data_IF_947118633701
#
_entry.id   IF_947118633701
#
_cell.length_a   1.000
_cell.length_b   1.000
_cell.length_c   1.000
_cell.angle_alpha   90.00
_cell.angle_beta   90.00
_cell.angle_gamma   90.00
#
_symmetry.space_group_name_H-M   'P 1'
#
loop_
_entity.id
_entity.type
_entity.pdbx_description
1 polymer ?
#
# COMPACT_ATOMS: atom_id res chain seq x y z
N UNK A 1 -3.87 2.78 12.42
CA UNK A 1 -3.99 2.05 11.25
C UNK A 1 -3.05 3.72 10.04
N UNK A 2 -2.89 3.55 9.41
CA UNK A 2 -2.71 4.57 8.64
C UNK A 2 -2.54 4.26 6.74
N UNK A 3 -3.72 4.97 6.48
CA UNK A 3 -4.15 4.63 5.18
C UNK A 3 -3.42 5.80 3.99
N UNK A 4 -2.58 4.87 2.72
CA UNK A 4 -1.70 5.45 1.81
C UNK A 4 -2.36 5.15 0.47
N UNK A 5 -2.40 6.18 -0.36
CA UNK A 5 -2.85 6.62 -1.30
C UNK A 5 -1.59 5.66 -2.26
N UNK A 6 -1.51 5.02 -3.15
CA UNK A 6 -0.17 4.53 -4.03
C UNK A 6 -0.52 4.69 -5.57
N UNK A 7 0.38 5.16 -6.50
CA UNK A 7 0.51 4.82 -7.72
C UNK A 7 1.18 4.20 -8.43
N UNK A 8 0.89 2.81 -8.66
CA UNK A 8 1.71 2.13 -9.79
C UNK A 8 0.94 1.59 -10.95
N UNK A 9 0.44 2.84 -11.58
CA UNK A 9 -0.07 2.73 -13.12
C UNK A 9 -1.74 2.91 -12.99
N UNK A 10 -2.34 2.29 -11.59
CA UNK A 10 -3.53 2.35 -11.36
C UNK A 10 -3.74 3.03 -9.90
N UNK A 11 -4.03 4.21 -9.67
CA UNK A 11 -4.31 4.00 -8.41
C UNK A 11 -5.18 3.16 -6.87
N UNK A 12 -3.59 2.69 -6.10
CA UNK A 12 -4.18 1.96 -5.12
C UNK A 12 -4.42 2.17 -3.69
N UNK A 13 -5.64 2.31 -2.81
CA UNK A 13 -5.25 2.54 -1.22
C UNK A 13 -5.41 1.47 -0.65
N UNK A 14 -3.80 1.58 0.14
CA UNK A 14 -3.91 0.42 0.81
C UNK A 14 -3.65 0.89 2.86
N UNK A 15 -4.03 -0.02 3.29
CA UNK A 15 -4.07 0.30 5.41
C UNK A 15 -2.98 -0.41 5.36
N UNK A 16 -2.30 -0.24 6.60
CA UNK A 16 -1.06 -0.47 6.95
C UNK A 16 -0.99 -0.02 8.70
N UNK A 17 -0.55 -0.78 9.22
CA UNK A 17 -0.29 -0.63 10.90
C UNK A 17 0.76 0.86 11.28
N UNK A 18 0.32 1.71 12.16
CA UNK A 18 1.19 2.90 12.25
C UNK A 18 2.34 2.63 12.25
N UNK A 19 2.98 1.17 13.54
CA UNK A 19 4.77 0.74 13.38
C UNK A 19 4.56 0.58 12.07
N UNK A 20 4.92 -0.22 11.25
CA UNK A 20 5.02 -0.73 9.64
C UNK A 20 5.53 0.62 8.54
N UNK A 21 4.41 1.85 9.13
CA UNK A 21 4.90 3.26 8.49
C UNK A 21 6.23 4.17 8.96
N UNK A 22 6.34 3.78 10.22
CA UNK A 22 7.60 4.39 11.06
C UNK A 22 8.72 3.17 10.05
N UNK A 23 8.69 1.69 10.29
CA UNK A 23 9.91 1.15 10.48
C UNK A 23 10.27 1.08 9.05
N UNK A 24 8.75 0.81 7.82
CA UNK A 24 9.26 1.03 6.99
C UNK A 24 10.00 2.68 6.52
N UNK A 25 9.98 3.40 6.77
CA UNK A 25 10.14 4.84 6.41
C UNK A 25 9.95 5.55 5.31
N UNK A 26 8.73 5.21 5.13
CA UNK A 26 7.46 5.13 4.23
C UNK A 26 7.39 6.76 3.89
N UNK A 27 7.51 7.62 2.64
CA UNK A 27 7.35 8.81 2.51
C UNK A 27 6.95 9.06 1.42
N UNK A 28 6.20 10.24 0.98
CA UNK A 28 5.53 10.66 -0.54
C UNK A 28 7.10 10.69 -1.59
N UNK A 29 6.58 10.17 -2.04
CA UNK A 29 7.69 9.53 -4.02
C UNK A 29 8.67 8.91 -3.30
N UNK A 30 8.63 7.89 -1.82
CA UNK A 30 9.31 6.79 -1.88
C UNK A 30 8.98 5.40 -3.11
N UNK A 31 9.87 4.91 -3.28
CA UNK A 31 9.87 3.60 -4.40
C UNK A 31 9.38 2.42 -3.12
N UNK A 32 8.19 1.79 -3.97
CA UNK A 32 8.42 0.35 -3.30
C UNK A 32 7.34 -0.51 -3.68
N UNK A 33 7.42 -1.66 -3.58
CA UNK A 33 6.53 -2.34 -3.97
C UNK A 33 5.31 -3.11 -2.96
N UNK A 34 4.09 -2.72 -4.10
CA UNK A 34 3.04 -3.52 -3.74
C UNK A 34 2.28 -4.60 -4.23
N UNK A 35 2.27 -5.74 -3.01
CA UNK A 35 1.66 -7.24 -2.98
C UNK A 35 0.73 -6.86 -2.26
N UNK A 36 -0.16 -7.80 -3.11
CA UNK A 36 -1.65 -8.36 -2.87
C UNK A 36 -2.14 -10.23 -2.96
N UNK A 37 -2.78 -10.93 -2.41
CA UNK A 37 -2.79 -12.47 -2.83
C UNK A 37 -4.18 -11.89 -3.79
N UNK A 38 -3.70 -12.44 -5.05
CA UNK A 38 -4.86 -12.87 -6.21
C UNK A 38 -6.29 -13.22 -5.46
N UNK A 39 -5.92 -14.38 -4.58
CA UNK A 39 -7.58 -14.66 -4.01
C UNK A 39 -8.20 -14.16 -3.21
N UNK A 40 -7.55 -13.28 -2.82
CA UNK A 40 -8.23 -12.08 -2.08
C UNK A 40 -9.47 -10.74 -3.41
N UNK A 41 -9.06 -10.89 -4.53
CA UNK A 41 -9.68 -9.85 -5.53
C UNK A 41 -10.69 -10.87 -5.59
N UNK A 42 -12.18 -10.12 -5.68
CA UNK A 42 -13.37 -9.94 -6.24
C UNK A 42 -13.04 -9.85 -7.92
N UNK A 43 -13.36 -10.18 -8.60
CA UNK A 43 -13.78 -10.08 -10.07
C UNK A 43 -15.43 -9.63 -10.08
N UNK A 44 -16.00 -8.57 -10.84
CA UNK A 44 -17.34 -8.74 -11.10
C UNK A 44 -17.45 -8.91 -12.98
#
# INVERSE_FOLDING_TARGET
MIKLSIGCGVPFVVVITRESFFDLKLNIGSEMYLYFKAGNVHLF
#
